data_IF_880934157068
#
_entry.id   IF_880934157068
#
_cell.length_a   1.000
_cell.length_b   1.000
_cell.length_c   1.000
_cell.angle_alpha   90.00
_cell.angle_beta   90.00
_cell.angle_gamma   90.00
#
_symmetry.space_group_name_H-M   'P 1'
#
loop_
_entity.id
_entity.type
_entity.pdbx_description
1 polymer ?
#
# COMPACT_ATOMS: atom_id res chain seq x y z
N UNK A 1 -3.34 24.80 4.51
CA UNK A 1 -2.82 22.82 4.86
C UNK A 1 -1.24 23.35 4.81
N UNK A 2 -0.76 23.27 5.56
CA UNK A 2 0.94 22.50 6.28
C UNK A 2 1.05 21.79 5.72
N UNK A 3 1.85 21.35 4.47
CA UNK A 3 2.15 20.21 4.41
C UNK A 3 3.79 19.93 5.28
N UNK A 4 3.20 18.94 6.84
CA UNK A 4 4.28 18.70 7.12
C UNK A 4 5.18 17.24 6.28
N UNK A 5 6.43 17.72 6.18
CA UNK A 5 7.23 16.88 5.89
C UNK A 5 7.05 15.51 6.30
N UNK A 6 6.81 14.42 5.60
CA UNK A 6 6.72 13.02 6.14
C UNK A 6 8.23 12.63 6.49
N UNK A 7 7.92 12.21 7.53
CA UNK A 7 9.42 11.52 8.72
C UNK A 7 9.52 10.32 8.21
N UNK A 8 11.23 9.92 8.28
CA UNK A 8 11.22 8.55 8.06
C UNK A 8 10.41 7.36 9.29
N UNK A 9 9.98 7.98 10.22
CA UNK A 9 9.48 6.91 11.08
C UNK A 9 7.45 7.00 10.79
N UNK A 10 7.26 8.22 10.37
CA UNK A 10 5.55 7.81 9.66
C UNK A 10 6.29 7.06 8.34
N UNK A 11 6.84 6.88 7.44
CA UNK A 11 7.34 5.96 5.83
C UNK A 11 6.95 4.88 6.72
N UNK A 12 8.34 4.63 7.94
CA UNK A 12 7.81 3.05 8.16
C UNK A 12 6.84 2.76 8.74
N UNK A 13 6.01 3.12 9.40
CA UNK A 13 4.83 2.88 9.64
C UNK A 13 3.71 2.67 8.68
N UNK A 14 3.80 3.29 8.02
CA UNK A 14 2.98 3.14 6.55
C UNK A 14 3.47 1.70 5.96
N UNK A 15 4.48 1.52 5.44
CA UNK A 15 5.17 0.15 5.25
C UNK A 15 4.89 -1.09 6.08
N UNK A 16 4.70 -0.64 7.79
CA UNK A 16 4.46 -1.95 8.70
C UNK A 16 2.73 -2.40 8.28
N UNK A 17 2.15 -1.57 7.93
CA UNK A 17 0.92 -1.24 7.35
C UNK A 17 0.27 -1.91 6.09
N UNK A 18 1.27 -2.42 5.23
CA UNK A 18 1.43 -2.84 3.94
C UNK A 18 0.99 -2.06 2.96
N UNK A 19 1.43 -0.58 3.41
CA UNK A 19 0.92 0.59 2.23
C UNK A 19 2.28 0.72 1.33
N UNK A 20 3.53 0.26 1.78
CA UNK A 20 4.85 0.32 0.68
C UNK A 20 5.85 -0.81 1.07
N UNK A 21 6.75 -1.04 0.46
CA UNK A 21 7.77 -1.80 0.35
C UNK A 21 8.81 -1.12 0.70
N UNK A 22 9.55 -1.55 2.13
CA UNK A 22 11.46 -1.42 2.10
C UNK A 22 12.01 -2.32 1.20
N UNK A 23 13.07 -1.65 0.68
CA UNK A 23 14.26 -2.56 0.31
C UNK A 23 15.63 -1.53 0.67
N UNK A 24 16.10 -2.73 0.38
CA UNK A 24 17.73 -2.44 1.05
C UNK A 24 18.74 -2.74 0.43
N UNK A 25 20.12 -2.26 -0.13
CA UNK A 25 21.42 -2.52 -0.61
C UNK A 25 22.12 -3.00 0.13
N UNK A 26 22.21 -4.72 0.73
CA UNK A 26 23.64 -5.04 1.68
C UNK A 26 25.02 -4.95 1.01
N UNK A 27 26.08 -4.83 2.15
CA UNK A 27 27.37 -5.25 1.91
C UNK A 27 27.98 -5.99 2.03
N UNK A 28 28.24 -6.98 2.20
CA UNK A 28 28.95 -8.52 2.58
C UNK A 28 28.22 -8.85 3.92
N UNK A 29 26.99 -8.84 3.12
CA UNK A 29 25.95 -9.91 4.27
C UNK A 29 25.64 -11.18 4.04
N UNK A 30 26.26 -11.93 4.66
CA UNK A 30 25.96 -13.18 4.60
C UNK A 30 24.42 -13.98 5.72
N UNK A 31 23.99 -14.71 5.78
CA UNK A 31 22.83 -15.87 5.74
C UNK A 31 22.69 -16.34 5.56
N UNK A 32 21.23 -17.03 6.07
CA UNK A 32 20.70 -18.91 6.09
C UNK A 32 19.22 -18.65 5.08
N UNK A 33 18.91 -19.33 4.39
CA UNK A 33 17.66 -19.38 3.51
C UNK A 33 16.48 -19.97 4.94
N UNK A 34 15.19 -19.65 3.90
CA UNK A 34 14.00 -20.11 4.72
C UNK A 34 14.42 -21.82 4.45
N UNK A 35 13.99 -22.73 5.28
CA UNK A 35 13.46 -23.85 4.55
C UNK A 35 12.31 -24.02 4.05
N UNK A 36 12.42 -24.97 2.71
CA UNK A 36 10.87 -25.22 2.14
C UNK A 36 9.89 -25.45 2.85
N UNK A 37 10.30 -26.65 3.71
CA UNK A 37 9.12 -27.19 4.20
C UNK A 37 9.07 -28.75 4.27
N UNK A 38 10.25 -29.13 3.15
CA UNK A 38 10.24 -30.59 2.60
C UNK A 38 11.35 -31.35 3.74
N UNK A 39 10.97 -32.50 3.65
CA UNK A 39 11.60 -33.35 4.50
C UNK A 39 13.13 -33.85 4.18
N UNK A 40 13.94 -33.22 4.87
CA UNK A 40 15.27 -33.04 4.97
C UNK A 40 15.94 -32.19 4.32
N UNK A 41 15.29 -30.83 3.75
CA UNK A 41 15.60 -29.25 3.88
C UNK A 41 16.84 -28.70 4.84
N UNK A 42 17.67 -28.40 5.02
CA UNK A 42 18.57 -27.68 5.67
C UNK A 42 18.64 -26.08 5.20
N UNK A 43 18.86 -25.23 5.92
CA UNK A 43 19.26 -23.38 5.77
C UNK A 43 20.23 -23.75 4.85
N UNK A 44 20.33 -23.24 3.58
CA UNK A 44 21.65 -23.24 2.80
C UNK A 44 22.17 -22.14 3.30
N UNK A 45 23.60 -21.64 3.04
CA UNK A 45 24.33 -20.59 3.43
C UNK A 45 24.35 -19.90 2.10
N UNK A 46 24.33 -18.28 2.22
CA UNK A 46 23.83 -17.41 1.30
C UNK A 46 24.47 -15.83 1.43
N UNK A 47 25.15 -15.36 0.12
CA UNK A 47 25.74 -13.96 0.15
C UNK A 47 24.92 -13.47 -0.57
N UNK A 48 24.65 -11.90 -0.24
CA UNK A 48 23.60 -11.27 -0.77
C UNK A 48 23.91 -10.77 -2.03
N UNK A 49 23.35 -10.28 -2.97
CA UNK A 49 24.01 -10.08 -4.22
C UNK A 49 22.49 -9.12 -4.50
N UNK A 50 23.09 -7.75 -5.12
CA UNK A 50 22.44 -6.20 -5.37
C UNK A 50 20.90 -6.32 -4.44
N UNK A 51 19.86 -5.75 -4.71
CA UNK A 51 18.68 -5.25 -3.65
C UNK A 51 17.63 -6.64 -3.39
N UNK A 52 17.72 -6.25 -1.66
CA UNK A 52 16.93 -7.20 -1.10
C UNK A 52 15.47 -6.76 -0.73
N UNK A 53 14.39 -6.91 -0.47
CA UNK A 53 13.29 -6.82 -0.09
C UNK A 53 13.22 -7.19 1.08
N UNK A 54 12.88 -6.00 2.15
CA UNK A 54 12.81 -6.25 3.51
C UNK A 54 11.02 -6.66 3.88
N UNK A 55 11.09 -7.97 4.36
CA UNK A 55 9.74 -9.00 4.77
C UNK A 55 9.14 -8.72 5.66
N UNK A 56 10.29 -8.04 7.19
CA UNK A 56 9.27 -7.38 7.78
C UNK A 56 10.22 -5.98 8.52
N UNK A 57 9.72 -5.09 8.56
CA UNK A 57 9.49 -3.46 8.97
C UNK A 57 10.22 -3.24 10.40
N UNK A 58 9.81 -3.94 11.36
CA UNK A 58 9.27 -3.98 12.56
C UNK A 58 11.11 -4.08 13.55
N UNK A 59 12.23 -4.78 12.87
CA UNK A 59 13.56 -4.79 13.26
C UNK A 59 14.31 -3.36 12.61
N UNK A 60 13.82 -2.84 11.70
CA UNK A 60 14.40 -1.75 10.73
C UNK A 60 14.17 -0.49 11.50
N UNK A 61 12.58 0.12 12.05
CA UNK A 61 12.24 0.47 13.13
C UNK A 61 12.63 0.43 14.36
N UNK A 62 13.23 -0.71 15.10
CA UNK A 62 13.76 -0.71 16.44
C UNK A 62 14.98 -0.79 16.41
N UNK A 63 15.69 -0.86 15.67
CA UNK A 63 17.41 -0.57 15.12
C UNK A 63 18.05 0.23 15.48
N UNK A 64 19.09 0.47 16.25
CA UNK A 64 20.30 1.65 16.55
C UNK A 64 21.39 1.07 16.11
N UNK A 65 21.58 1.90 15.89
CA UNK A 65 23.69 2.28 15.18
C UNK A 65 24.34 1.31 15.72
N UNK A 66 24.97 0.76 15.40
CA UNK A 66 25.80 -0.39 15.62
C UNK A 66 25.58 -1.71 16.26
N UNK A 67 24.19 -1.68 16.16
CA UNK A 67 23.29 -2.93 17.06
C UNK A 67 22.91 -4.18 15.46
N UNK A 68 23.40 -4.55 15.30
CA UNK A 68 22.81 -5.43 14.01
C UNK A 68 21.69 -6.15 14.66
N UNK A 69 20.40 -5.94 13.85
CA UNK A 69 19.14 -6.59 13.64
C UNK A 69 18.77 -7.90 12.72
N UNK A 70 17.94 -8.43 13.45
CA UNK A 70 17.94 -9.83 11.94
C UNK A 70 16.62 -9.61 11.33
N UNK A 71 17.55 -9.51 9.79
CA UNK A 71 16.19 -9.19 8.85
C UNK A 71 15.70 -10.23 8.13
N UNK A 72 14.26 -10.55 7.61
CA UNK A 72 13.71 -11.56 6.51
C UNK A 72 13.79 -10.44 5.73
N UNK A 73 14.79 -11.17 5.07
CA UNK A 73 15.10 -10.84 3.27
C UNK A 73 14.64 -11.49 2.06
N UNK A 74 14.13 -11.02 1.14
CA UNK A 74 13.73 -11.63 0.12
C UNK A 74 14.63 -11.10 -1.41
N UNK A 75 14.94 -11.64 -2.11
CA UNK A 75 15.72 -11.26 -3.28
C UNK A 75 16.88 -12.18 -3.93
N UNK A 76 17.88 -11.71 -4.93
CA UNK A 76 19.17 -12.48 -5.29
C UNK A 76 20.23 -12.64 -4.19
N UNK A 77 20.36 -13.95 -4.35
CA UNK A 77 21.89 -14.23 -3.54
C UNK A 77 22.63 -15.40 -4.14
N UNK A 78 23.81 -15.18 -3.65
CA UNK A 78 25.02 -16.40 -4.12
C UNK A 78 24.93 -17.33 -3.30
N UNK A 79 24.77 -18.62 -3.98
CA UNK A 79 24.93 -19.65 -2.41
C UNK A 79 26.76 -19.86 -2.46
N UNK A 80 26.96 -20.51 -1.05
CA UNK A 80 28.28 -20.46 -0.67
C UNK A 80 28.82 -21.98 -1.40
N UNK A 81 28.29 -22.62 -2.92
CA UNK A 81 28.94 -23.32 -3.09
C UNK A 81 29.98 -22.52 -4.26
N UNK A 82 30.95 -23.04 -4.75
CA UNK A 82 31.89 -22.00 -5.69
C UNK A 82 31.20 -22.00 -7.28
N UNK A 83 29.89 -22.26 -6.90
CA UNK A 83 28.75 -22.02 -8.68
C UNK A 83 28.79 -20.50 -8.89
N UNK A 84 28.80 -19.90 -8.13
CA UNK A 84 28.56 -18.66 -8.71
C UNK A 84 26.89 -18.14 -9.03
N UNK A 85 26.13 -18.85 -8.70
CA UNK A 85 24.40 -19.25 -9.31
C UNK A 85 24.13 -17.88 -8.24
N UNK A 86 23.67 -16.78 -9.21
CA UNK A 86 22.58 -16.42 -8.62
C UNK A 86 21.03 -16.69 -8.14
N UNK A 87 20.47 -16.80 -7.02
CA UNK A 87 19.33 -17.54 -6.97
C UNK A 87 18.35 -16.62 -6.14
N UNK A 88 17.33 -16.50 -6.75
CA UNK A 88 16.44 -15.88 -5.89
C UNK A 88 15.79 -16.52 -4.39
N UNK A 89 16.01 -16.16 -3.56
CA UNK A 89 15.34 -16.83 -2.32
C UNK A 89 14.98 -15.79 -1.02
N UNK A 90 14.42 -16.61 -0.07
CA UNK A 90 13.90 -16.21 1.58
C UNK A 90 14.95 -16.33 2.40
N UNK A 91 16.05 -15.39 2.70
CA UNK A 91 16.68 -15.86 3.66
C UNK A 91 16.61 -14.55 4.37
N UNK A 92 17.46 -14.95 6.15
CA UNK A 92 17.54 -14.39 7.13
C UNK A 92 19.13 -13.85 7.53
N UNK A 93 19.44 -12.40 7.57
CA UNK A 93 20.68 -11.93 7.76
C UNK A 93 20.41 -11.24 9.27
N UNK A 94 21.53 -10.80 10.15
CA UNK A 94 22.04 -9.80 10.56
C UNK A 94 22.90 -8.82 10.01
N UNK A 95 22.40 -7.79 10.18
CA UNK A 95 22.97 -6.50 9.86
C UNK A 95 22.35 -5.34 10.56
N UNK A 96 23.46 -4.18 10.12
CA UNK A 96 23.38 -3.18 10.87
C UNK A 96 22.33 -1.86 9.70
N UNK A 97 21.32 -1.70 10.09
CA UNK A 97 20.70 -1.23 9.00
C UNK A 97 20.43 0.01 9.11
N UNK A 98 21.11 0.96 10.22
CA UNK A 98 21.08 2.40 10.48
C UNK A 98 22.87 2.69 9.72
N UNK A 99 23.17 1.86 9.76
CA UNK A 99 24.90 2.14 8.24
C UNK A 99 24.16 1.80 7.05
N UNK A 100 23.11 1.13 6.43
CA UNK A 100 22.82 0.85 5.30
C UNK A 100 21.64 2.15 4.77
N UNK A 101 21.66 2.04 3.12
CA UNK A 101 20.84 2.69 2.46
C UNK A 101 19.49 2.37 2.26
N UNK A 102 18.41 2.54 3.34
CA UNK A 102 17.18 1.58 2.83
C UNK A 102 16.56 3.11 1.30
N UNK A 103 16.21 1.79 0.41
CA UNK A 103 15.21 2.31 -0.66
C UNK A 103 13.76 2.44 -1.05
N UNK A 104 13.08 2.52 -1.46
CA UNK A 104 11.30 2.33 -1.65
C UNK A 104 11.65 3.02 -3.13
N UNK A 105 10.50 1.71 -3.47
CA UNK A 105 10.10 1.97 -5.14
C UNK A 105 9.57 2.94 -5.30
N UNK A 106 9.21 3.96 -6.31
CA UNK A 106 9.09 4.99 -7.04
C UNK A 106 7.37 5.09 -6.60
N UNK A 107 6.75 4.09 -7.60
CA UNK A 107 5.61 3.23 -7.33
C UNK A 107 4.84 3.37 -6.09
N UNK A 108 5.54 2.70 -5.05
CA UNK A 108 4.64 2.39 -3.84
C UNK A 108 4.48 3.88 -3.02
N UNK A 109 5.61 4.75 -3.40
CA UNK A 109 5.91 6.22 -2.80
C UNK A 109 4.25 6.65 -3.41
N UNK A 110 4.44 6.31 -4.90
CA UNK A 110 3.28 7.35 -5.59
C UNK A 110 2.29 6.88 -5.28
N UNK A 111 1.47 5.37 -4.86
CA UNK A 111 0.51 5.28 -4.38
C UNK A 111 0.08 5.32 -2.46
N UNK A 112 1.13 5.24 -1.99
CA UNK A 112 1.21 5.67 -0.88
C UNK A 112 0.53 7.89 -0.58
N UNK A 113 0.84 8.32 -1.65
CA UNK A 113 0.89 9.82 -1.94
C UNK A 113 -0.51 10.01 -2.01
N UNK A 114 -1.01 8.86 -2.81
CA UNK A 114 -2.58 9.19 -3.47
C UNK A 114 -3.50 8.93 -2.31
N UNK A 115 -2.88 7.58 -1.52
CA UNK A 115 -3.67 6.99 -0.37
C UNK A 115 -3.80 8.17 0.97
N UNK A 116 -2.49 9.01 1.00
CA UNK A 116 -2.54 9.83 2.17
C UNK A 116 -3.03 11.48 2.10
N UNK A 117 -3.18 11.49 0.62
CA UNK A 117 -3.76 12.91 -0.13
C UNK A 117 -6.04 12.27 -0.26
N UNK A 118 -6.10 11.16 0.18
CA UNK A 118 -7.55 10.98 0.35
C UNK A 118 -7.88 10.71 -1.05
N UNK A 119 -7.02 10.41 -2.53
CA UNK A 119 -7.23 10.13 -3.52
C UNK A 119 -7.58 8.73 -3.80
N UNK A 120 -9.13 8.41 -3.80
CA UNK A 120 -9.43 7.23 -4.24
C UNK A 120 -8.99 6.95 -5.70
N UNK A 121 -8.64 6.07 -6.46
CA UNK A 121 -7.66 6.02 -7.56
C UNK A 121 -8.91 5.57 -8.43
N UNK A 122 -9.15 6.27 -9.84
CA UNK A 122 -10.42 6.28 -10.56
C UNK A 122 -10.46 4.48 -11.15
N UNK A 123 -8.98 3.90 -10.53
CA UNK A 123 -9.21 2.25 -11.07
C UNK A 123 -10.18 1.24 -9.54
N UNK A 124 -10.44 2.13 -8.53
CA UNK A 124 -10.50 1.15 -7.40
C UNK A 124 -12.19 0.57 -7.58
N UNK A 125 -12.00 -0.76 -7.95
CA UNK A 125 -13.14 -2.02 -8.24
C UNK A 125 -13.81 -2.35 -7.63
N UNK A 126 -15.05 -2.06 -7.12
CA UNK A 126 -15.79 -3.01 -6.05
C UNK A 126 -15.95 -4.37 -6.80
N UNK A 127 -16.09 -5.24 -5.95
CA UNK A 127 -16.79 -6.31 -6.36
C UNK A 127 -18.46 -6.34 -6.48
N UNK A 128 -19.25 -6.99 -7.31
CA UNK A 128 -20.14 -6.87 -7.66
C UNK A 128 -21.24 -6.56 -6.56
N UNK A 129 -20.96 -7.41 -5.37
CA UNK A 129 -21.56 -7.03 -3.91
C UNK A 129 -21.92 -5.72 -3.36
N UNK A 130 -20.59 -5.86 -2.86
CA UNK A 130 -20.44 -4.54 -2.82
C UNK A 130 -20.61 -3.12 -3.86
N UNK A 131 -20.47 -3.57 -4.93
CA UNK A 131 -20.73 -2.70 -6.20
C UNK A 131 -22.81 -1.92 -5.58
N UNK A 132 -23.49 -3.14 -5.09
CA UNK A 132 -24.79 -3.42 -5.25
C UNK A 132 -24.80 -2.29 -3.66
N UNK A 133 -24.42 -2.57 -2.98
CA UNK A 133 -24.62 -1.78 -1.19
C UNK A 133 -24.08 -0.80 -1.48
N UNK A 134 -23.00 0.10 -2.07
CA UNK A 134 -23.03 1.49 -2.20
C UNK A 134 -23.31 1.89 -2.81
N UNK A 135 -23.78 1.55 -4.45
CA UNK A 135 -24.79 2.10 -4.95
C UNK A 135 -26.56 2.30 -3.92
N UNK A 136 -26.87 1.29 -3.04
CA UNK A 136 -27.72 1.84 -2.56
C UNK A 136 -27.31 2.76 -1.81
N UNK A 137 -26.68 2.83 -0.74
CA UNK A 137 -26.36 3.52 0.10
C UNK A 137 -25.66 5.12 -0.21
N UNK A 138 -25.38 5.41 -1.51
CA UNK A 138 -25.23 6.64 -2.58
C UNK A 138 -26.08 6.99 -2.24
N UNK A 139 -27.53 5.89 -3.19
CA UNK A 139 -29.32 6.45 -3.51
C UNK A 139 -29.86 7.19 -2.52
N UNK A 140 -29.13 6.24 -0.63
CA UNK A 140 -30.22 6.58 0.20
C UNK A 140 -29.43 8.33 0.42
N UNK A 141 -28.16 8.41 1.12
CA UNK A 141 -27.52 9.78 0.95
C UNK A 141 -27.92 10.94 0.38
N UNK A 142 -27.64 10.54 -0.94
CA UNK A 142 -28.10 11.22 -1.83
C UNK A 142 -29.46 12.07 -1.78
N UNK A 143 -30.20 11.14 -1.91
CA UNK A 143 -31.94 11.20 -1.45
C UNK A 143 -32.03 12.24 0.02
N UNK A 144 -31.34 11.84 0.96
CA UNK A 144 -31.55 12.26 2.44
C UNK A 144 -30.89 14.01 2.13
N UNK A 145 -29.82 13.83 1.20
CA UNK A 145 -28.91 15.24 1.37
C UNK A 145 -29.90 16.10 0.01
N UNK A 146 -30.95 16.22 -0.39
CA UNK A 146 -31.32 16.50 -1.40
C UNK A 146 -30.68 16.67 -3.33
N UNK A 147 -29.31 15.87 -3.39
CA UNK A 147 -28.61 15.49 -4.37
C UNK A 147 -29.38 14.68 -5.44
N UNK A 148 -29.35 15.08 -6.77
CA UNK A 148 -29.93 14.41 -7.60
C UNK A 148 -29.04 13.13 -8.38
N UNK A 149 -28.08 12.14 -8.10
CA UNK A 149 -27.51 11.61 -8.78
C UNK A 149 -27.58 10.79 -10.05
N UNK A 150 -28.74 11.36 -10.97
CA UNK A 150 -28.54 11.65 -12.21
C UNK A 150 -27.61 13.38 -12.92
N UNK A 151 -27.22 14.03 -11.76
CA UNK A 151 -26.76 15.09 -12.13
C UNK A 151 -25.23 15.39 -11.41
N UNK A 152 -24.30 14.53 -11.67
CA UNK A 152 -23.29 14.14 -10.73
C UNK A 152 -22.20 15.22 -11.09
N UNK A 153 -22.25 15.72 -11.52
CA UNK A 153 -21.41 17.04 -11.76
C UNK A 153 -22.12 18.50 -10.62
N UNK A 154 -23.44 18.64 -10.81
CA UNK A 154 -24.32 19.62 -9.90
C UNK A 154 -23.92 19.39 -8.59
N UNK A 155 -24.24 18.04 -7.96
CA UNK A 155 -23.57 17.12 -6.96
C UNK A 155 -22.55 17.59 -6.72
N UNK A 156 -21.44 17.45 -7.00
CA UNK A 156 -19.71 18.04 -6.71
C UNK A 156 -19.75 19.20 -6.52
N UNK A 157 -20.43 20.56 -7.18
CA UNK A 157 -20.57 21.50 -6.77
C UNK A 157 -21.39 21.79 -5.22
N UNK A 158 -21.81 21.19 -5.01
CA UNK A 158 -22.17 21.16 -3.47
C UNK A 158 -21.70 20.30 -2.45
N UNK A 159 -21.05 18.88 -2.82
CA UNK A 159 -19.99 18.02 -1.97
C UNK A 159 -18.75 19.16 -1.52
N UNK A 160 -18.39 19.99 -3.06
CA UNK A 160 -17.10 20.39 -2.58
C UNK A 160 -17.26 21.85 -1.37
N UNK A 161 -18.88 22.43 -1.43
CA UNK A 161 -18.83 23.09 -0.46
C UNK A 161 -18.85 22.94 1.12
N UNK A 162 -19.34 21.78 1.04
CA UNK A 162 -20.03 20.42 2.34
C UNK A 162 -18.11 20.14 2.95
N UNK A 163 -17.56 19.45 1.93
CA UNK A 163 -16.59 18.45 2.14
C UNK A 163 -15.11 19.09 3.45
N UNK A 164 -15.34 20.25 3.26
CA UNK A 164 -14.58 20.99 4.05
C UNK A 164 -15.33 21.49 5.40
N UNK A 165 -16.47 21.34 5.49
CA UNK A 165 -17.57 21.12 6.85
C UNK A 165 -16.95 19.91 7.33
N UNK A 166 -17.27 18.98 6.87
CA UNK A 166 -16.98 17.67 7.71
C UNK A 166 -15.92 17.08 7.60
N UNK A 167 -14.60 17.80 7.50
CA UNK A 167 -13.30 17.81 7.26
C UNK A 167 -12.71 16.34 6.70
N UNK A 168 -14.09 16.20 5.35
CA UNK A 168 -13.28 14.96 4.74
C UNK A 168 -13.00 15.50 2.55
N UNK A 169 -12.00 14.95 2.45
CA UNK A 169 -11.35 14.63 1.54
C UNK A 169 -12.67 14.63 -0.09
N UNK A 170 -12.79 15.73 -0.87
CA UNK A 170 -13.73 15.42 -1.81
C UNK A 170 -12.69 14.69 -2.67
N UNK A 171 -13.25 13.39 -3.54
CA UNK A 171 -12.85 12.53 -4.78
C UNK A 171 -12.85 13.50 -6.15
N UNK A 172 -12.34 13.17 -6.72
CA UNK A 172 -11.82 13.58 -8.32
C UNK A 172 -13.37 13.76 -8.88
N UNK A 173 -13.67 14.90 -9.47
CA UNK A 173 -14.94 15.06 -10.34
C UNK A 173 -15.02 13.34 -11.20
N UNK A 174 -14.17 12.83 -11.70
CA UNK A 174 -14.42 11.49 -12.54
C UNK A 174 -15.31 10.49 -11.61
N UNK A 175 -14.24 10.05 -10.33
CA UNK A 175 -14.49 9.15 -9.20
C UNK A 175 -16.25 9.84 -8.83
N UNK A 176 -16.55 11.04 -8.63
CA UNK A 176 -17.99 11.20 -7.74
C UNK A 176 -19.05 10.91 -9.07
N UNK A 177 -18.51 11.51 -10.56
CA UNK A 177 -19.60 10.44 -11.47
C UNK A 177 -19.70 8.91 -11.83
N UNK A 178 -18.55 8.53 -11.53
CA UNK A 178 -18.63 6.98 -11.40
C UNK A 178 -19.18 6.00 -10.52
N UNK A 179 -19.39 6.56 -9.21
CA UNK A 179 -20.02 6.46 -7.88
C UNK A 179 -21.56 6.72 -7.96
N UNK A 180 -21.95 8.02 -8.71
CA UNK A 180 -23.15 8.89 -8.95
C UNK A 180 -24.38 7.74 -10.29
N UNK A 181 -23.24 7.33 -11.13
CA UNK A 181 -23.97 6.51 -12.30
C UNK A 181 -24.42 5.45 -11.77
N UNK A 182 -23.06 4.45 -10.86
CA UNK A 182 -23.71 3.31 -10.79
C UNK A 182 -24.92 3.66 -9.44
N UNK A 183 -25.04 4.64 -8.76
CA UNK A 183 -26.36 5.32 -7.82
C UNK A 183 -27.28 5.05 -8.88
N UNK A 184 -26.93 5.50 -9.72
CA UNK A 184 -28.39 6.00 -10.47
C UNK A 184 -29.22 4.62 -11.09
N UNK A 185 -28.09 3.63 -11.24
CA UNK A 185 -29.03 2.22 -11.86
C UNK A 185 -29.58 1.85 -10.83
N UNK A 186 -29.52 1.73 -9.51
CA UNK A 186 -29.82 1.35 -8.16
C UNK A 186 -31.42 1.95 -7.68
N UNK A 187 -31.70 3.00 -8.26
CA UNK A 187 -33.01 3.50 -7.79
C UNK A 187 -34.01 2.96 -8.48
N UNK A 188 -34.91 2.30 -7.87
CA UNK A 188 -36.14 1.40 -8.13
C UNK A 188 -37.04 2.50 -8.78
N UNK A 189 -37.72 3.11 -9.97
CA UNK A 189 -38.98 3.81 -10.21
C UNK A 189 -40.24 3.84 -9.09
N UNK A 190 -40.47 4.56 -8.54
CA UNK A 190 -41.39 5.08 -7.93
C UNK A 190 -42.86 3.70 -8.30
N UNK A 191 -43.05 3.21 -7.77
CA UNK A 191 -44.49 2.70 -8.23
C UNK A 191 -45.60 3.15 -8.63
N UNK A 192 -46.10 4.02 -10.11
CA UNK A 192 -47.30 4.30 -10.53
C UNK A 192 -48.40 4.28 -9.87
N UNK A 193 -48.89 5.11 -9.71
CA UNK A 193 -50.35 5.12 -9.12
C UNK A 193 -51.30 5.08 -10.20
#
# INVERSE_FOLDING_TARGET
MTKLPMTEEDLLSQCEQGHCTAYSRLIGAQGLTQVSGEPGDEPESVWEAGVQKILDIQPVRLAQAGVPVSLTLAGPVFRDDDSFEEVTRVWHALVDVKSGDLAFRPSDIAALAEIINGVIPETYDLNTKEKASVSAIIAVLAHLAGLNVGKPYAAYEVLSTAAPLARVALPSKGTIKKFFDMAAISIVPDPTK
#
